data_IF_838572009027
#
_entry.id   IF_838572009027
#
_cell.length_a   1.000
_cell.length_b   1.000
_cell.length_c   1.000
_cell.angle_alpha   90.00
_cell.angle_beta   90.00
_cell.angle_gamma   90.00
#
_symmetry.space_group_name_H-M   'P 1'
#
loop_
_entity.id
_entity.type
_entity.pdbx_description
1 polymer ?
#
# COMPACT_ATOMS: atom_id res chain seq x y z
N UNK A 1 -1.13 2.84 -6.63
CA UNK A 1 -1.99 1.46 -6.43
C UNK A 1 -1.08 0.56 -7.67
N UNK A 2 -1.47 1.07 -8.43
CA UNK A 2 -1.36 0.07 -10.05
C UNK A 2 0.21 0.07 -9.78
N UNK A 3 1.07 0.85 -9.64
CA UNK A 3 2.68 0.96 -9.25
C UNK A 3 2.90 -0.66 -8.68
N UNK A 4 2.43 -0.33 -7.40
CA UNK A 4 2.37 -1.34 -6.26
C UNK A 4 2.82 -2.78 -6.78
N UNK A 5 1.35 -2.88 -7.40
CA UNK A 5 0.53 -3.76 -7.77
C UNK A 5 2.04 -4.67 -8.99
N UNK A 6 2.23 -3.63 -9.79
CA UNK A 6 3.58 -4.10 -10.71
C UNK A 6 4.41 -4.67 -10.85
N UNK A 7 4.77 -3.94 -9.21
CA UNK A 7 5.99 -4.25 -8.92
C UNK A 7 6.41 -5.41 -7.78
N UNK A 8 4.98 -5.65 -7.08
CA UNK A 8 4.83 -7.58 -6.34
C UNK A 8 4.79 -8.46 -7.70
N UNK A 9 3.89 -8.47 -8.80
CA UNK A 9 4.16 -9.14 -9.78
C UNK A 9 4.98 -9.76 -10.08
N UNK A 10 5.95 -8.61 -10.45
CA UNK A 10 7.40 -9.33 -10.64
C UNK A 10 8.54 -9.60 -9.61
N UNK A 11 7.54 -9.95 -8.76
CA UNK A 11 8.64 -10.69 -7.76
C UNK A 11 8.27 -12.23 -7.73
N UNK A 12 9.09 -13.18 -7.61
CA UNK A 12 8.62 -14.35 -7.16
C UNK A 12 7.91 -14.41 -5.89
N UNK A 13 6.31 -14.68 -6.29
CA UNK A 13 5.72 -15.51 -4.93
C UNK A 13 4.94 -14.32 -3.95
N UNK A 14 5.45 -13.03 -4.40
CA UNK A 14 5.33 -11.91 -3.38
C UNK A 14 6.48 -11.88 -2.40
N UNK A 15 7.52 -11.74 -2.56
CA UNK A 15 9.09 -11.68 -2.27
C UNK A 15 9.16 -13.42 -1.25
N UNK A 16 8.14 -14.27 -1.48
CA UNK A 16 8.12 -15.84 -0.39
C UNK A 16 7.05 -15.43 0.61
N UNK A 17 6.25 -14.19 0.36
CA UNK A 17 5.49 -13.84 1.78
C UNK A 17 4.45 -14.92 1.17
N UNK A 18 3.09 -15.29 2.06
CA UNK A 18 1.95 -15.86 2.24
C UNK A 18 0.82 -14.85 2.16
N UNK A 19 0.90 -13.66 2.35
CA UNK A 19 0.26 -12.56 2.72
C UNK A 19 0.81 -11.49 2.40
N UNK A 20 0.19 -10.50 2.54
CA UNK A 20 0.09 -9.04 1.94
C UNK A 20 -0.02 -8.24 2.94
N UNK A 21 0.36 -7.61 3.46
CA UNK A 21 -0.51 -6.30 4.52
C UNK A 21 -0.19 -5.07 4.28
N UNK A 22 -1.41 -3.99 4.05
CA UNK A 22 -1.33 -2.42 3.48
C UNK A 22 -2.11 -1.91 4.94
N UNK A 23 -0.79 -1.03 5.16
CA UNK A 23 -1.51 -0.05 6.17
C UNK A 23 -2.41 1.45 5.18
N UNK A 24 -3.07 1.75 6.16
CA UNK A 24 -4.11 2.70 5.55
C UNK A 24 -5.52 2.48 4.50
N UNK A 25 -5.67 0.98 4.45
CA UNK A 25 -6.58 0.10 3.93
C UNK A 25 -7.46 1.36 3.34
N UNK A 26 -8.09 1.91 4.15
CA UNK A 26 -9.32 3.10 3.31
C UNK A 26 -8.96 3.89 2.49
N UNK A 27 -7.46 4.07 2.19
CA UNK A 27 -6.97 5.05 1.51
C UNK A 27 -7.16 5.16 -0.41
N UNK A 28 -6.72 6.42 -0.95
CA UNK A 28 -6.64 5.82 -2.51
C UNK A 28 -6.22 4.93 -2.93
N UNK A 29 -4.25 4.68 -2.36
CA UNK A 29 -3.74 4.03 -3.04
C UNK A 29 -3.64 2.90 -2.59
N UNK A 30 -4.39 2.49 -1.29
CA UNK A 30 -4.46 1.03 -0.98
C UNK A 30 -5.85 0.58 -1.43
N UNK A 31 -6.99 0.77 -1.42
CA UNK A 31 -8.09 0.31 -2.34
C UNK A 31 -8.00 0.44 -3.53
N UNK A 32 -7.10 1.13 -4.26
CA UNK A 32 -6.61 0.89 -6.15
C UNK A 32 -5.57 -0.26 -5.55
N UNK A 33 -4.80 -0.50 -5.27
CA UNK A 33 -4.04 -1.72 -5.17
C UNK A 33 -4.48 -2.74 -4.78
N UNK A 34 -5.58 -2.89 -3.79
CA UNK A 34 -5.88 -4.12 -3.15
C UNK A 34 -7.08 -4.73 -4.23
N UNK A 35 -7.52 -3.90 -5.18
CA UNK A 35 -8.56 -4.12 -6.35
C UNK A 35 -7.10 -4.71 -7.83
N UNK A 36 -6.35 -4.16 -7.28
CA UNK A 36 -5.76 -4.70 -8.89
C UNK A 36 -5.21 -6.16 -8.32
N UNK A 37 -5.08 -6.59 -7.06
CA UNK A 37 -4.50 -7.95 -6.52
C UNK A 37 -5.62 -8.64 -7.20
N UNK A 38 -6.83 -8.32 -6.45
CA UNK A 38 -8.05 -9.31 -6.97
C UNK A 38 -8.86 -9.54 -8.17
N UNK A 39 -8.19 -8.23 -8.90
CA UNK A 39 -8.81 -8.34 -10.72
C UNK A 39 -7.80 -8.90 -11.77
N UNK A 40 -7.03 -8.48 -11.42
CA UNK A 40 -6.03 -8.81 -12.55
C UNK A 40 -4.63 -9.91 -12.22
N UNK A 41 -5.13 -10.82 -12.11
CA UNK A 41 -4.10 -12.38 -11.40
C UNK A 41 -4.77 -12.97 -12.28
N UNK A 42 -4.86 -12.80 -13.98
CA UNK A 42 -4.51 -13.39 -15.19
C UNK A 42 -3.64 -14.66 -14.91
N UNK A 43 -2.85 -15.02 -14.18
CA UNK A 43 -1.39 -15.73 -13.86
C UNK A 43 -1.48 -16.81 -12.83
N UNK A 44 -2.10 -16.00 -11.86
CA UNK A 44 -2.44 -16.87 -10.60
C UNK A 44 -1.55 -16.89 -9.93
N UNK A 45 -0.61 -15.81 -9.73
CA UNK A 45 0.40 -15.06 -9.06
C UNK A 45 0.19 -14.73 -7.62
N UNK A 46 -1.34 -14.46 -7.00
CA UNK A 46 -1.34 -14.35 -6.60
C UNK A 46 -2.86 -15.24 -5.74
N UNK A 47 -2.90 -16.21 -6.26
CA UNK A 47 -3.61 -17.41 -6.05
C UNK A 47 -3.28 -17.61 -4.38
N UNK A 48 -4.53 -17.84 -3.73
CA UNK A 48 -3.95 -18.75 -2.32
C UNK A 48 -3.25 -17.29 -1.21
N UNK A 49 -2.42 -15.93 -1.49
CA UNK A 49 -1.80 -14.85 -1.02
C UNK A 49 -3.68 -13.87 -0.13
N UNK A 50 -2.90 -14.24 0.92
CA UNK A 50 -4.20 -13.51 1.87
C UNK A 50 -3.72 -11.82 1.44
N UNK A 51 -4.47 -10.86 1.48
CA UNK A 51 -4.89 -9.49 1.86
C UNK A 51 -5.23 -8.76 3.02
N UNK A 52 -4.32 -8.50 3.63
CA UNK A 52 -4.46 -7.58 5.40
C UNK A 52 -4.43 -6.45 4.95
N UNK A 53 -5.64 -6.06 5.36
CA UNK A 53 -5.93 -4.21 5.54
C UNK A 53 -5.78 -3.73 6.92
N UNK A 54 -4.45 -2.86 7.16
CA UNK A 54 -4.57 -2.16 8.47
C UNK A 54 -5.29 -1.23 8.46
N UNK A 55 -6.51 -0.29 9.38
CA UNK A 55 -7.08 0.89 8.97
C UNK A 55 -7.65 1.72 10.95
N UNK A 56 -7.99 2.77 10.70
CA UNK A 56 -9.22 3.30 11.78
C UNK A 56 -10.00 2.26 12.20
N UNK A 57 -10.61 2.36 13.32
CA UNK A 57 -11.64 1.70 14.11
C UNK A 57 -12.89 2.41 13.45
N UNK A 58 -13.04 3.96 12.98
CA UNK A 58 -14.10 4.30 12.17
C UNK A 58 -14.50 4.38 10.84
N UNK A 59 -13.20 3.56 10.20
CA UNK A 59 -12.91 3.25 9.04
C UNK A 59 -13.17 1.75 8.75
N UNK A 60 -13.06 0.53 9.57
CA UNK A 60 -13.21 -0.78 9.91
C UNK A 60 -14.14 -1.39 8.33
N UNK A 61 -15.45 -1.27 9.13
CA UNK A 61 -16.66 -1.35 8.26
C UNK A 61 -16.75 -1.08 6.92
N UNK A 62 -16.17 0.18 6.32
CA UNK A 62 -15.99 0.65 5.36
C UNK A 62 -15.29 -0.02 4.61
N UNK A 63 -13.89 -0.53 5.07
CA UNK A 63 -13.42 -1.67 4.47
C UNK A 63 -13.16 -2.77 4.31
N UNK A 64 -14.28 -3.47 5.57
CA UNK A 64 -14.54 -5.21 5.21
C UNK A 64 -16.02 -4.63 3.95
N UNK A 65 -16.80 -3.88 3.99
CA UNK A 65 -17.84 -3.38 3.11
C UNK A 65 -17.35 -3.64 1.16
N UNK A 66 -16.09 -2.86 1.23
CA UNK A 66 -15.59 -3.23 -0.24
C UNK A 66 -14.93 -4.40 -0.78
N UNK A 67 -15.18 -5.37 0.19
CA UNK A 67 -15.04 -6.85 -0.37
C UNK A 67 -13.01 -6.81 -0.75
N UNK A 68 -12.38 -6.20 -0.32
CA UNK A 68 -11.19 -6.10 -1.22
C UNK A 68 -9.91 -6.63 -0.10
N UNK A 69 -10.23 -6.91 1.15
CA UNK A 69 -9.49 -7.38 2.00
C UNK A 69 -10.63 -9.11 2.42
N UNK A 70 -9.23 -9.53 2.77
CA UNK A 70 -9.73 -10.84 3.20
C UNK A 70 -9.66 -10.52 4.57
N UNK A 71 -9.03 -9.80 5.62
CA UNK A 71 -8.82 -9.29 7.01
C UNK A 71 -8.93 -7.64 7.22
N UNK A 72 -9.57 -7.10 7.28
CA UNK A 72 -9.63 -6.26 8.28
C UNK A 72 -9.09 -5.78 9.76
N UNK A 73 -8.29 -4.95 10.15
CA UNK A 73 -7.48 -5.20 11.61
C UNK A 73 -7.59 -3.59 11.43
N UNK A 74 -8.02 -3.09 13.29
CA UNK A 74 -7.26 -1.61 13.69
C UNK A 74 -6.34 -1.28 13.52
N UNK A 75 -5.28 -0.58 13.91
CA UNK A 75 -4.38 -0.34 13.98
C UNK A 75 -3.74 -1.35 15.22
N UNK A 76 -4.55 -1.30 16.96
CA UNK A 76 -4.03 -1.57 17.82
C UNK A 76 -3.74 -3.17 17.66
N UNK A 77 -4.61 -3.95 16.59
CA UNK A 77 -4.10 -5.07 16.60
C UNK A 77 -3.48 -5.98 16.40
N UNK A 78 -2.90 -7.01 16.44
CA UNK A 78 -1.56 -7.85 15.65
C UNK A 78 -2.00 -8.29 15.14
N UNK A 79 -1.09 -8.94 13.86
CA UNK A 79 -0.98 -10.00 12.86
C UNK A 79 -1.12 -11.05 13.10
N UNK A 80 -2.34 -11.58 12.55
CA UNK A 80 -1.81 -13.44 12.19
C UNK A 80 -0.46 -13.64 12.12
N UNK A 81 -0.81 -15.34 12.61
CA UNK A 81 0.37 -15.82 11.89
C UNK A 81 0.61 -16.33 10.48
N UNK A 82 1.20 -15.50 9.83
CA UNK A 82 1.57 -16.13 8.38
C UNK A 82 3.07 -15.22 8.15
N UNK A 83 3.78 -15.28 6.75
CA UNK A 83 4.70 -14.71 6.29
C UNK A 83 3.88 -13.55 5.55
N UNK A 84 4.60 -11.90 5.89
CA UNK A 84 4.09 -10.92 5.05
C UNK A 84 5.07 -9.96 4.37
N UNK A 85 4.51 -9.61 2.81
CA UNK A 85 4.90 -8.21 2.49
C UNK A 85 4.17 -7.49 3.45
N UNK A 86 5.12 -5.84 4.18
CA UNK A 86 4.32 -5.30 4.35
C UNK A 86 4.24 -3.72 3.47
N UNK A 87 3.48 -3.13 3.49
CA UNK A 87 3.04 -2.29 2.74
C UNK A 87 2.63 -1.11 4.05
N UNK A 88 3.33 -0.14 3.89
CA UNK A 88 3.55 0.94 4.68
C UNK A 88 2.71 2.25 3.99
N UNK A 89 1.37 2.60 3.99
CA UNK A 89 1.19 3.82 3.55
C UNK A 89 1.01 4.81 3.92
N UNK A 90 0.42 4.03 5.93
CA UNK A 90 0.42 5.11 6.82
C UNK A 90 1.52 6.00 6.70
N UNK A 91 3.04 5.51 6.89
CA UNK A 91 3.98 5.97 7.65
C UNK A 91 4.02 5.74 9.05
N UNK A 92 3.61 4.67 9.19
CA UNK A 92 3.63 4.17 10.84
C UNK A 92 4.53 2.77 11.28
N UNK A 93 5.64 3.56 11.55
CA UNK A 93 6.47 2.35 11.49
C UNK A 93 5.91 1.64 12.94
N UNK A 94 5.42 2.18 13.42
CA UNK A 94 4.80 1.42 15.17
C UNK A 94 4.26 -0.01 14.84
N UNK A 95 3.04 0.15 13.47
CA UNK A 95 2.71 -1.45 12.94
C UNK A 95 3.55 -1.91 12.62
N UNK A 96 4.67 -1.39 12.28
CA UNK A 96 5.97 -2.92 11.83
C UNK A 96 6.61 -2.94 13.29
N UNK A 97 6.96 -2.01 14.15
CA UNK A 97 7.64 -2.36 15.42
C UNK A 97 7.26 -3.22 16.42
N UNK A 98 5.86 -3.62 16.38
CA UNK A 98 4.97 -4.44 17.08
C UNK A 98 4.79 -5.50 16.49
N UNK A 99 4.67 -5.78 15.30
CA UNK A 99 4.25 -7.44 14.75
C UNK A 99 5.75 -8.03 14.76
N UNK A 100 6.75 -6.96 14.67
CA UNK A 100 8.24 -8.60 14.50
C UNK A 100 8.64 -8.82 15.87
N UNK A 101 7.76 -8.16 16.69
CA UNK A 101 8.00 -8.71 18.05
C UNK A 101 7.43 -9.92 18.34
N UNK A 102 6.62 -10.68 17.28
CA UNK A 102 5.75 -11.50 17.68
C UNK A 102 6.38 -12.83 16.88
N UNK A 103 6.92 -13.53 17.23
CA UNK A 103 7.54 -15.13 16.86
C UNK A 103 6.56 -15.69 15.73
N UNK A 104 5.45 -15.59 15.63
CA UNK A 104 4.85 -15.90 15.07
C UNK A 104 4.30 -15.21 13.58
N UNK A 105 4.92 -14.03 13.69
CA UNK A 105 4.85 -13.44 12.56
C UNK A 105 6.36 -13.17 11.42
N UNK A 106 6.15 -13.27 10.51
CA UNK A 106 7.55 -13.15 9.25
C UNK A 106 7.35 -12.16 8.64
N UNK A 107 8.00 -10.89 8.94
CA UNK A 107 7.75 -9.58 7.63
C UNK A 107 9.02 -9.91 6.77
N UNK A 108 8.68 -10.27 5.75
CA UNK A 108 9.58 -10.87 4.43
C UNK A 108 10.16 -9.60 4.24
N UNK A 109 9.46 -8.58 3.62
CA UNK A 109 10.01 -7.36 3.23
C UNK A 109 8.77 -6.14 3.71
N UNK A 110 9.77 -5.25 3.69
CA UNK A 110 8.65 -3.92 4.30
C UNK A 110 9.02 -2.72 3.46
N UNK A 111 7.93 -2.53 1.97
CA UNK A 111 7.72 -1.42 0.80
C UNK A 111 7.12 -0.16 2.05
N UNK A 112 7.57 0.74 2.02
CA UNK A 112 7.67 2.12 2.68
C UNK A 112 7.28 3.44 1.59
N UNK A 113 5.42 3.58 1.43
CA UNK A 113 4.90 4.29 0.57
C UNK A 113 5.14 6.33 0.34
N UNK A 114 4.77 6.39 1.88
CA UNK A 114 4.81 7.85 2.40
C UNK A 114 5.07 8.03 3.56
N UNK A 115 5.19 8.86 4.41
CA UNK A 115 5.91 9.76 5.12
C UNK A 115 4.23 10.30 5.96
N UNK A 116 3.24 10.09 6.34
CA UNK A 116 2.22 10.95 7.26
C UNK A 116 2.64 11.05 8.76
N UNK A 117 3.65 11.29 9.35
CA UNK A 117 3.86 11.69 10.48
C UNK A 117 3.41 13.10 11.36
N UNK A 118 2.43 13.28 11.53
CA UNK A 118 2.14 14.60 11.57
C UNK A 118 1.66 14.98 13.24
N UNK A 119 2.57 14.19 14.08
CA UNK A 119 2.90 13.72 15.39
C UNK A 119 4.34 14.02 15.60
N UNK A 120 4.77 14.69 16.70
CA UNK A 120 5.66 15.48 16.88
C UNK A 120 6.20 14.48 17.86
N UNK A 121 5.29 13.67 18.44
CA UNK A 121 5.49 12.76 19.56
C UNK A 121 5.91 11.30 19.38
N UNK A 122 5.69 10.63 18.20
CA UNK A 122 5.98 9.09 18.12
C UNK A 122 6.34 9.35 16.40
N UNK A 123 7.54 8.70 16.64
CA UNK A 123 8.45 8.95 15.37
C UNK A 123 8.48 8.69 13.85
N UNK A 124 8.20 9.31 12.97
CA UNK A 124 7.80 8.88 11.78
C UNK A 124 8.37 7.48 11.51
N UNK A 125 7.94 7.13 10.16
CA UNK A 125 8.42 5.58 10.01
C UNK A 125 9.81 6.46 9.32
N UNK A 126 9.85 7.82 8.69
CA UNK A 126 11.46 8.56 8.51
C UNK A 126 12.70 8.38 9.37
N UNK A 127 12.07 8.66 11.01
CA UNK A 127 13.08 8.26 12.24
C UNK A 127 12.75 6.82 12.73
N UNK A 128 12.44 6.13 12.12
CA UNK A 128 12.44 4.90 12.02
C UNK A 128 13.57 3.99 10.42
N UNK A 129 14.04 5.22 9.78
CA UNK A 129 15.14 4.95 9.21
C UNK A 129 16.52 5.34 9.83
N UNK A 130 16.68 3.58 10.73
CA UNK A 130 17.87 3.71 11.04
C UNK A 130 18.98 3.56 9.79
N UNK A 131 19.71 4.02 10.87
CA UNK A 131 21.20 4.24 9.88
C UNK A 131 21.49 3.02 9.03
N UNK A 132 21.26 2.18 9.25
CA UNK A 132 21.28 1.08 8.02
C UNK A 132 20.60 0.96 6.87
N UNK A 133 18.99 1.82 6.82
CA UNK A 133 18.33 1.83 5.75
C UNK A 133 18.88 2.79 4.60
N UNK A 134 19.67 4.23 5.17
CA UNK A 134 19.92 5.23 4.47
C UNK A 134 21.40 4.76 4.29
N UNK A 135 22.12 3.99 4.71
CA UNK A 135 23.46 3.20 4.30
C UNK A 135 23.63 2.23 3.35
N UNK A 136 22.41 1.43 3.56
CA UNK A 136 22.30 0.83 2.25
C UNK A 136 21.75 1.12 1.19
N UNK A 137 21.10 2.32 1.12
CA UNK A 137 20.56 3.15 -0.03
C UNK A 137 21.82 4.52 -0.77
N UNK A 138 22.81 4.51 0.27
CA UNK A 138 24.21 5.27 0.10
C UNK A 138 24.81 4.16 -0.68
N UNK A 139 25.15 2.99 0.05
CA UNK A 139 26.08 2.13 -0.39
C UNK A 139 25.97 1.29 -1.81
N UNK A 140 24.25 0.89 -2.32
CA UNK A 140 23.63 0.64 -3.07
C UNK A 140 24.06 1.92 -4.53
N UNK A 141 24.18 3.44 -4.39
CA UNK A 141 24.27 4.27 -4.95
C UNK A 141 25.61 4.08 -5.17
N UNK A 142 26.73 3.77 -4.95
CA UNK A 142 28.11 3.86 -4.80
C UNK A 142 28.69 2.80 -5.68
N UNK A 143 27.47 1.59 -5.98
CA UNK A 143 27.95 0.77 -7.08
C UNK A 143 28.43 -0.53 -6.12
N UNK A 144 28.08 -0.64 -5.05
CA UNK A 144 28.94 -1.92 -3.57
C UNK A 144 28.17 -2.99 -4.13
N UNK A 145 29.20 -4.23 -4.36
CA UNK A 145 28.25 -5.45 -4.31
C UNK A 145 27.39 -5.87 -2.83
N UNK A 146 26.24 -6.78 -3.68
CA UNK A 146 25.12 -7.14 -2.26
C UNK A 146 25.87 -7.90 -1.08
N UNK A 147 27.08 -8.65 -1.09
CA UNK A 147 27.45 -9.42 0.04
C UNK A 147 28.33 -8.07 0.84
N UNK A 148 27.94 -7.08 0.41
CA UNK A 148 28.89 -5.77 1.34
C UNK A 148 27.37 -5.54 2.29
N UNK A 149 26.30 -6.32 1.63
CA UNK A 149 25.06 -5.67 2.71
C UNK A 149 24.17 -6.87 3.74
N UNK A 150 25.02 -7.83 3.28
CA UNK A 150 24.26 -9.27 3.75
C UNK A 150 24.07 -9.49 5.19
N UNK A 151 24.74 -8.91 6.07
CA UNK A 151 24.78 -8.87 7.48
C UNK A 151 23.63 -7.92 8.13
N UNK A 152 23.00 -6.59 7.20
CA UNK A 152 21.90 -6.38 7.31
C UNK A 152 20.72 -7.07 8.00
N UNK A 153 19.78 -6.51 9.02
CA UNK A 153 18.88 -7.44 9.57
C UNK A 153 17.79 -7.44 8.93
N UNK A 154 16.84 -8.50 8.63
CA UNK A 154 15.94 -8.52 8.04
C UNK A 154 14.86 -8.23 8.72
N UNK A 155 13.50 -7.77 8.11
CA UNK A 155 13.28 -7.46 6.96
C UNK A 155 14.18 -6.66 6.06
N UNK A 156 13.99 -6.50 4.77
CA UNK A 156 15.10 -5.83 3.71
C UNK A 156 13.90 -4.59 3.53
N UNK A 157 13.79 -3.58 4.60
CA UNK A 157 13.05 -2.33 3.99
C UNK A 157 13.45 -1.42 3.31
N UNK A 158 12.44 -1.13 2.61
CA UNK A 158 12.69 -0.25 1.21
C UNK A 158 11.62 0.86 1.15
N UNK A 159 12.25 2.17 0.91
CA UNK A 159 11.36 3.07 0.51
C UNK A 159 11.19 3.03 -1.17
N UNK A 160 9.58 2.70 -1.27
CA UNK A 160 9.02 2.48 -2.20
C UNK A 160 8.97 3.90 -2.95
N UNK A 161 9.36 4.33 -4.46
CA UNK A 161 9.27 5.30 -5.11
C UNK A 161 8.57 4.81 -6.69
N UNK A 162 7.20 5.09 -6.83
CA UNK A 162 6.33 4.73 -7.96
C UNK A 162 7.87 4.85 -9.50
N UNK A 163 8.61 5.94 -9.18
CA UNK A 163 8.85 6.19 -10.61
C UNK A 163 10.22 5.25 -11.08
N UNK A 164 10.58 4.68 -10.24
CA UNK A 164 11.53 3.69 -11.15
C UNK A 164 10.00 2.03 -11.63
N UNK A 165 8.94 2.42 -11.33
CA UNK A 165 8.49 1.18 -11.93
C UNK A 165 7.65 1.70 -12.93
N UNK A 166 7.71 3.36 -12.80
CA UNK A 166 7.21 3.79 -14.30
C UNK A 166 7.83 3.45 -15.42
N UNK A 167 9.33 3.88 -14.95
CA UNK A 167 10.18 3.56 -15.52
C UNK A 167 10.43 2.30 -16.38
N UNK A 168 10.23 0.94 -15.34
CA UNK A 168 10.60 -0.15 -15.80
C UNK A 168 9.00 -0.63 -16.62
N UNK A 169 7.40 0.11 -16.73
CA UNK A 169 6.27 -0.50 -17.43
C UNK A 169 6.62 0.18 -18.29
N UNK A 170 7.04 1.15 -18.68
CA UNK A 170 7.12 2.42 -20.09
C UNK A 170 8.16 2.22 -20.60
N UNK A 171 9.84 1.05 -20.55
CA UNK A 171 10.55 0.29 -21.08
C UNK A 171 9.78 -1.21 -21.37
N UNK A 172 9.15 -1.73 -20.64
CA UNK A 172 8.57 -3.36 -21.13
C UNK A 172 7.34 -2.83 -22.32
N UNK A 173 6.37 -1.73 -21.96
CA UNK A 173 5.15 -1.38 -22.63
C UNK A 173 5.03 -0.39 -23.53
N UNK A 174 5.97 0.68 -23.45
CA UNK A 174 6.03 1.30 -24.11
C UNK A 174 4.65 2.54 -24.09
N UNK A 175 4.93 3.77 -24.33
CA UNK A 175 3.81 4.96 -24.04
C UNK A 175 2.61 4.59 -24.11
N UNK A 176 2.16 3.69 -25.17
CA UNK A 176 1.26 3.41 -25.49
C UNK A 176 -0.35 2.73 -24.53
N UNK A 177 0.41 1.68 -24.84
CA UNK A 177 -0.06 0.32 -23.81
C UNK A 177 0.07 1.10 -21.88
N UNK A 178 0.91 1.64 -21.54
CA UNK A 178 0.69 2.24 -20.39
C UNK A 178 -0.10 3.40 -20.22
N UNK A 179 -0.66 4.05 -21.14
CA UNK A 179 -1.49 4.53 -20.77
C UNK A 179 -2.74 4.28 -21.00
N UNK A 180 -3.02 3.22 -22.07
CA UNK A 180 -4.34 2.24 -21.93
C UNK A 180 -4.32 1.44 -21.03
N UNK A 181 -3.57 0.52 -20.22
CA UNK A 181 -3.32 0.42 -18.92
C UNK A 181 -3.98 0.99 -17.81
N UNK A 182 -3.55 2.40 -17.66
CA UNK A 182 -3.85 2.71 -16.35
C UNK A 182 -5.16 3.57 -16.81
N UNK A 183 -5.82 3.86 -18.47
CA UNK A 183 -7.16 3.98 -18.50
C UNK A 183 -7.93 3.12 -17.81
N UNK A 184 -7.68 2.03 -18.55
CA UNK A 184 -8.57 0.08 -18.45
C UNK A 184 -8.59 0.68 -16.58
N UNK A 185 -7.62 0.39 -15.89
CA UNK A 185 -7.58 0.12 -14.43
C UNK A 185 -8.31 1.21 -13.68
N UNK A 186 -8.05 2.56 -14.18
CA UNK A 186 -9.25 3.75 -13.52
C UNK A 186 -9.98 3.53 -14.07
N UNK A 187 -11.12 3.16 -15.42
CA UNK A 187 -12.28 2.45 -15.47
C UNK A 187 -13.03 1.25 -14.58
N UNK A 188 -12.24 0.60 -14.31
CA UNK A 188 -12.45 -0.64 -13.63
C UNK A 188 -12.64 -0.18 -12.31
N UNK A 189 -11.66 0.35 -11.50
CA UNK A 189 -11.87 1.33 -10.33
C UNK A 189 -12.94 1.89 -10.08
N UNK A 190 -13.61 2.71 -11.36
CA UNK A 190 -14.80 3.46 -10.88
C UNK A 190 -15.67 2.30 -10.61
N UNK A 191 -15.56 1.24 -11.94
CA UNK A 191 -16.97 0.22 -12.01
C UNK A 191 -17.06 -0.28 -10.82
N UNK A 192 -15.90 -0.88 -9.97
CA UNK A 192 -15.79 -1.58 -8.71
C UNK A 192 -16.38 -0.88 -7.61
N UNK A 193 -15.85 0.55 -7.55
CA UNK A 193 -16.36 1.61 -6.50
C UNK A 193 -17.62 1.41 -6.13
N UNK A 194 -18.32 1.75 -7.67
CA UNK A 194 -19.74 2.19 -7.14
C UNK A 194 -20.46 0.90 -6.51
N UNK A 195 -19.96 -0.16 -6.38
CA UNK A 195 -20.90 -1.11 -5.16
C UNK A 195 -20.71 -0.47 -3.84
N UNK A 196 -19.70 0.57 -3.41
CA UNK A 196 -19.94 1.27 -1.68
C UNK A 196 -19.83 2.61 -1.86
N UNK A 197 -19.54 3.43 -3.18
CA UNK A 197 -19.65 4.72 -3.37
C UNK A 197 -20.74 5.26 -4.00
N UNK A 198 -21.39 6.27 -3.75
CA UNK A 198 -22.44 7.32 -4.18
C UNK A 198 -21.84 8.21 -4.75
N UNK A 199 -22.04 8.72 -6.08
CA UNK A 199 -21.36 9.99 -6.48
C UNK A 199 -22.89 11.03 -6.68
N UNK A 200 -22.54 11.86 -6.07
CA UNK A 200 -23.59 13.49 -6.48
C UNK A 200 -22.82 14.30 -7.21
N UNK A 201 -23.77 14.50 -8.41
CA UNK A 201 -23.55 15.18 -9.21
C UNK A 201 -23.83 16.71 -8.88
N UNK A 202 -22.93 18.01 -8.69
CA UNK A 202 -23.12 18.99 -8.50
C UNK A 202 -23.21 20.20 -9.46
N UNK A 203 -24.27 20.63 -9.92
CA UNK A 203 -24.16 21.84 -11.43
C UNK A 203 -24.58 23.28 -10.75
N UNK A 204 -24.59 23.56 -9.91
CA UNK A 204 -24.98 25.20 -9.50
C UNK A 204 -23.62 25.68 -8.96
N UNK A 205 -23.12 26.99 -8.37
CA UNK A 205 -22.79 27.47 -7.79
C UNK A 205 -22.67 27.18 -6.22
N UNK A 206 -24.46 27.52 -5.68
CA UNK A 206 -24.44 27.50 -4.40
C UNK A 206 -24.49 25.68 -3.97
N UNK A 207 -24.27 24.74 -4.94
CA UNK A 207 -24.85 23.33 -4.33
C UNK A 207 -23.17 23.01 -4.62
N UNK A 208 -22.45 23.33 -5.19
CA UNK A 208 -20.66 23.16 -5.07
C UNK A 208 -19.95 23.56 -3.82
N UNK A 209 -20.74 25.10 -3.35
CA UNK A 209 -20.39 26.04 -2.35
C UNK A 209 -20.81 24.97 -0.77
N UNK A 210 -21.73 24.47 -0.62
CA UNK A 210 -22.36 23.68 0.17
C UNK A 210 -21.29 22.24 -0.02
N UNK A 211 -21.06 21.35 -0.67
CA UNK A 211 -20.87 20.11 -0.87
C UNK A 211 -19.32 20.51 -0.27
N UNK A 212 -18.84 21.31 -0.75
CA UNK A 212 -17.28 21.63 -0.52
C UNK A 212 -17.12 21.84 1.09
N UNK A 213 -17.99 22.60 1.42
CA UNK A 213 -18.58 22.78 3.18
C UNK A 213 -18.38 21.69 3.90
N UNK A 214 -19.51 21.15 3.35
CA UNK A 214 -19.89 19.27 3.97
C UNK A 214 -18.46 18.24 3.89
N UNK A 215 -17.29 18.61 2.91
CA UNK A 215 -16.49 17.65 2.65
C UNK A 215 -15.18 18.71 3.77
N UNK A 216 -15.57 19.65 3.85
CA UNK A 216 -14.46 20.65 4.85
C UNK A 216 -14.77 20.30 6.49
N UNK A 217 -16.27 20.32 6.23
CA UNK A 217 -16.68 20.08 8.00
C UNK A 217 -17.09 18.66 7.82
N UNK A 218 -15.99 17.49 7.21
CA UNK A 218 -16.03 16.14 7.83
C UNK A 218 -17.87 15.60 7.66
N UNK A 219 -18.52 16.05 6.91
CA UNK A 219 -20.16 15.30 7.20
C UNK A 219 -20.29 14.75 6.06
N UNK A 220 -19.47 14.37 5.08
CA UNK A 220 -19.09 13.39 3.72
C UNK A 220 -18.75 12.17 4.62
N UNK A 221 -19.71 11.17 4.57
CA UNK A 221 -19.29 9.91 5.40
C UNK A 221 -18.08 8.96 4.13
N UNK A 222 -17.41 8.27 4.53
CA UNK A 222 -15.94 7.84 3.98
C UNK A 222 -16.71 6.76 3.53
#
# INVERSE_FOLDING_TARGET
GFGLYFRLMQRTNCYGARSIVVTSASSKVALAMALFLKQYDDDKKFEGIKIVGYTSPSNMEFCDKTGLYDTVLSYDDMLPKSSYVMIDIAGRGDIYTKNVKNNDVDIVKLLVVGNSSNTSDKGGTFSTFSYYATLKLLLGMMGLPSWSHSWMPQPTQELYLIFDDMAAMKNEWGNEKLIQQNQQASFDFCKFAKKWMSVQEVMTEDEVKRAYVDIMGGSVPP
#
